data_IF_971056091832
#
_entry.id   IF_971056091832
#
_cell.length_a   1.000
_cell.length_b   1.000
_cell.length_c   1.000
_cell.angle_alpha   90.00
_cell.angle_beta   90.00
_cell.angle_gamma   90.00
#
_symmetry.space_group_name_H-M   'P 1'
#
loop_
_entity.id
_entity.type
_entity.pdbx_description
1 polymer ?
#
# COMPACT_ATOMS: atom_id res chain seq x y z
N UNK A 1 -8.02 10.50 18.51
CA UNK A 1 -8.00 10.60 17.05
C UNK A 1 -9.21 9.54 16.69
N UNK A 2 -9.58 10.08 15.43
CA UNK A 2 -10.56 9.27 14.32
C UNK A 2 -11.54 9.04 15.13
N UNK A 3 -12.25 10.02 15.76
CA UNK A 3 -13.65 10.33 16.76
C UNK A 3 -14.39 11.42 16.31
N UNK A 4 -15.36 11.79 16.62
CA UNK A 4 -16.14 12.81 16.05
C UNK A 4 -15.31 14.11 17.00
N UNK A 5 -14.88 15.15 16.17
CA UNK A 5 -14.06 16.52 16.48
C UNK A 5 -13.09 15.95 16.63
N UNK A 6 -12.64 14.73 16.51
CA UNK A 6 -10.70 14.22 16.49
C UNK A 6 -10.53 14.95 15.02
N UNK A 7 -8.77 14.42 14.48
CA UNK A 7 -7.95 14.67 13.39
C UNK A 7 -8.01 12.98 13.13
N UNK A 8 -7.91 13.17 11.53
CA UNK A 8 -7.68 11.88 11.21
C UNK A 8 -6.49 11.50 11.25
N UNK A 9 -6.11 10.60 11.11
CA UNK A 9 -4.88 9.48 12.01
C UNK A 9 -3.60 9.66 10.70
N UNK A 10 -3.25 10.22 9.86
CA UNK A 10 -2.07 10.21 8.81
C UNK A 10 -1.00 9.11 8.88
N UNK A 11 -1.19 7.76 9.84
CA UNK A 11 -0.02 7.04 9.65
C UNK A 11 -0.35 5.67 9.03
N UNK A 12 -1.38 4.65 9.28
CA UNK A 12 -2.36 4.03 7.99
C UNK A 12 -3.27 3.81 7.24
N UNK A 13 -3.76 3.06 6.82
CA UNK A 13 -5.30 2.98 5.84
C UNK A 13 -6.19 2.31 6.99
N UNK A 14 -5.95 1.57 8.07
CA UNK A 14 -6.22 0.49 8.52
C UNK A 14 -8.05 1.23 9.21
N UNK A 15 -8.86 1.05 9.16
CA UNK A 15 -10.04 1.84 9.96
C UNK A 15 -10.47 1.57 11.53
N UNK A 16 -10.90 2.55 11.96
CA UNK A 16 -11.91 2.20 12.97
C UNK A 16 -12.91 1.52 13.38
N UNK A 17 -13.04 0.73 14.12
CA UNK A 17 -14.42 0.23 14.66
C UNK A 17 -15.45 0.85 14.58
N UNK A 18 -17.13 0.59 14.00
CA UNK A 18 -17.81 1.01 14.51
C UNK A 18 -18.34 1.68 15.59
N UNK A 19 -17.87 0.39 16.23
CA UNK A 19 -18.15 0.57 18.20
C UNK A 19 -17.34 0.47 18.48
N UNK A 20 -16.63 1.43 19.11
CA UNK A 20 -15.14 2.12 20.13
C UNK A 20 -15.81 1.56 21.43
N UNK A 21 -14.62 1.07 22.17
CA UNK A 21 -14.56 0.52 23.87
C UNK A 21 -14.02 2.07 24.16
N UNK A 22 -14.18 2.19 25.54
CA UNK A 22 -13.94 3.62 25.76
C UNK A 22 -12.96 3.99 26.01
N UNK A 23 -12.00 3.34 26.43
CA UNK A 23 -10.38 3.17 25.89
C UNK A 23 -9.80 2.30 25.24
N UNK A 24 -9.82 3.24 23.61
CA UNK A 24 -9.58 2.85 22.52
C UNK A 24 -8.19 4.11 21.69
N UNK A 25 -7.23 3.13 21.34
CA UNK A 25 -6.65 3.86 20.64
C UNK A 25 -5.53 3.19 19.95
N UNK A 26 -4.72 3.70 18.71
CA UNK A 26 -3.24 2.94 18.13
C UNK A 26 -1.96 4.11 19.06
N UNK A 27 -1.46 3.22 19.35
CA UNK A 27 0.28 3.84 19.64
C UNK A 27 0.79 4.84 19.01
N UNK A 28 0.68 3.99 17.38
CA UNK A 28 1.78 4.52 16.36
C UNK A 28 0.76 5.71 15.80
N UNK A 29 -0.49 5.14 15.99
CA UNK A 29 -1.15 6.95 15.33
C UNK A 29 -1.40 8.25 16.56
N UNK A 30 -1.30 7.88 17.74
CA UNK A 30 -1.17 9.11 18.36
C UNK A 30 0.80 9.56 18.59
N UNK A 31 1.82 8.64 17.98
CA UNK A 31 2.90 8.91 17.70
C UNK A 31 3.16 9.87 16.62
N UNK A 32 2.34 9.34 15.64
CA UNK A 32 2.20 10.10 14.63
C UNK A 32 1.47 11.53 14.25
N UNK A 33 0.69 11.37 14.97
CA UNK A 33 -0.19 12.79 15.78
C UNK A 33 0.41 13.86 15.86
N UNK A 34 1.53 13.62 17.34
CA UNK A 34 2.60 13.84 18.00
C UNK A 34 3.16 14.83 17.08
N UNK A 35 3.80 14.21 16.48
CA UNK A 35 4.73 14.12 15.52
C UNK A 35 4.58 15.67 14.12
N UNK A 36 2.96 14.88 13.80
CA UNK A 36 2.20 16.09 12.62
C UNK A 36 1.63 17.14 13.32
N UNK A 37 1.38 17.47 14.70
CA UNK A 37 0.99 18.57 15.64
C UNK A 37 1.73 19.50 16.69
N UNK A 38 3.13 19.47 15.79
CA UNK A 38 4.19 19.88 16.71
C UNK A 38 3.95 21.52 16.77
N UNK A 39 4.31 21.83 17.73
CA UNK A 39 4.57 23.49 18.00
C UNK A 39 5.84 23.89 17.26
N UNK A 40 6.83 23.15 17.06
CA UNK A 40 8.21 23.46 16.56
C UNK A 40 8.11 24.28 15.23
N UNK A 41 8.62 25.05 14.62
CA UNK A 41 8.34 26.38 13.89
C UNK A 41 9.73 26.12 12.82
N UNK A 42 9.90 25.43 11.62
CA UNK A 42 11.37 26.25 11.08
C UNK A 42 10.60 27.45 10.37
N UNK A 43 11.72 28.38 10.78
CA UNK A 43 11.70 29.77 10.59
C UNK A 43 12.69 30.37 9.63
N UNK A 44 12.67 31.22 9.18
CA UNK A 44 13.76 31.71 8.06
C UNK A 44 14.80 32.03 9.03
N UNK A 45 15.05 32.64 10.48
CA UNK A 45 16.33 32.43 10.96
C UNK A 45 16.81 30.86 11.10
N UNK A 46 16.01 29.71 11.44
CA UNK A 46 16.24 28.90 11.85
C UNK A 46 17.64 28.24 9.66
N UNK A 47 16.82 29.09 8.50
CA UNK A 47 17.49 28.60 7.51
C UNK A 47 18.62 29.48 6.95
N UNK A 48 18.34 30.68 7.87
CA UNK A 48 19.70 31.46 7.76
C UNK A 48 20.92 31.23 8.45
N UNK A 49 20.95 29.91 9.65
CA UNK A 49 21.72 29.45 10.68
C UNK A 49 22.33 28.76 9.65
N UNK A 50 21.83 27.70 8.82
CA UNK A 50 22.37 26.23 8.47
C UNK A 50 22.01 26.55 7.05
N UNK A 51 22.78 26.08 6.29
CA UNK A 51 23.28 25.57 4.92
C UNK A 51 22.94 24.44 4.29
N UNK A 52 22.14 24.35 3.07
CA UNK A 52 21.61 22.69 2.57
C UNK A 52 22.67 22.01 2.92
N UNK A 53 24.12 22.10 2.76
CA UNK A 53 25.26 21.07 2.69
C UNK A 53 24.94 20.70 4.03
N UNK A 54 24.95 21.38 5.29
CA UNK A 54 24.94 21.16 6.49
C UNK A 54 23.85 20.32 6.96
N UNK A 55 22.68 20.63 6.62
CA UNK A 55 21.15 19.79 6.94
C UNK A 55 21.24 18.45 6.30
N UNK A 56 21.55 18.56 4.87
CA UNK A 56 22.01 17.26 4.54
C UNK A 56 22.71 16.48 4.89
N UNK A 57 23.80 16.54 5.78
CA UNK A 57 24.59 15.73 7.04
C UNK A 57 23.73 15.24 8.31
N UNK A 58 22.46 15.75 8.49
CA UNK A 58 21.69 15.36 9.44
C UNK A 58 20.52 14.09 10.08
N UNK A 59 20.71 13.85 10.62
CA UNK A 59 19.63 12.27 10.25
C UNK A 59 18.40 12.80 10.17
N UNK A 60 17.32 12.16 9.37
CA UNK A 60 16.16 12.80 9.01
C UNK A 60 15.50 12.47 10.28
N UNK A 61 15.62 11.77 11.14
CA UNK A 61 15.09 11.94 12.77
C UNK A 61 15.30 13.70 13.28
N UNK A 62 16.31 13.98 13.24
CA UNK A 62 16.94 15.52 13.47
C UNK A 62 16.36 16.53 12.72
N UNK A 63 15.78 16.36 11.20
CA UNK A 63 15.44 17.14 10.60
C UNK A 63 13.72 16.98 11.26
N UNK A 64 13.44 16.30 11.15
CA UNK A 64 12.22 16.30 11.70
C UNK A 64 11.82 16.61 13.36
N UNK A 65 12.35 16.72 13.24
CA UNK A 65 12.12 16.88 14.94
C UNK A 65 12.44 18.71 15.11
N UNK A 66 12.84 19.04 13.75
CA UNK A 66 12.93 20.59 13.46
C UNK A 66 11.78 21.19 13.57
N UNK A 67 10.32 20.92 13.68
CA UNK A 67 9.02 21.26 12.97
C UNK A 67 8.70 21.61 11.93
N UNK A 68 7.94 22.61 11.50
CA UNK A 68 7.23 22.82 10.70
C UNK A 68 7.32 24.04 9.70
N UNK A 69 7.87 23.89 8.36
CA UNK A 69 7.67 25.36 7.69
C UNK A 69 6.78 25.97 7.59
N UNK A 70 6.97 27.25 7.98
CA UNK A 70 6.20 28.29 8.19
C UNK A 70 5.49 29.74 6.85
N UNK A 71 6.21 29.45 6.14
CA UNK A 71 6.52 30.41 5.21
C UNK A 71 7.15 29.75 3.60
N UNK A 72 6.93 29.83 2.40
CA UNK A 72 7.56 29.42 1.17
C UNK A 72 9.18 29.94 0.84
N UNK A 73 10.19 28.96 0.77
CA UNK A 73 11.70 29.15 0.62
C UNK A 73 12.12 29.02 -0.58
N UNK A 74 13.13 29.33 -1.12
CA UNK A 74 13.53 28.79 -2.41
C UNK A 74 15.32 28.34 -1.86
N UNK A 75 15.96 27.28 -2.65
CA UNK A 75 17.08 27.37 -2.47
C UNK A 75 17.57 28.27 -3.30
N UNK A 76 18.94 29.14 -2.77
CA UNK A 76 20.08 30.00 -3.01
C UNK A 76 21.10 29.12 -3.39
N UNK A 77 21.75 29.29 -4.76
CA UNK A 77 23.46 28.01 -4.76
C UNK A 77 24.04 29.13 -4.45
N UNK A 78 23.98 30.67 -4.22
CA UNK A 78 25.01 31.32 -4.31
C UNK A 78 25.46 31.49 -2.74
N UNK A 79 24.39 30.92 -1.88
CA UNK A 79 24.70 30.81 -0.15
C UNK A 79 24.92 29.59 0.24
N UNK A 80 24.57 28.56 -0.63
CA UNK A 80 24.15 27.32 -0.25
C UNK A 80 22.75 27.27 1.23
N UNK A 81 21.80 27.92 0.81
CA UNK A 81 20.55 28.04 2.22
C UNK A 81 19.40 28.36 1.46
N UNK A 82 18.36 28.21 2.27
CA UNK A 82 17.05 28.26 1.39
C UNK A 82 16.55 29.84 2.23
N UNK A 83 16.36 30.58 1.12
CA UNK A 83 15.71 31.53 1.68
C UNK A 83 14.30 31.83 1.06
N UNK A 84 13.89 33.06 2.12
CA UNK A 84 12.10 33.04 2.52
C UNK A 84 11.41 33.57 0.77
N UNK A 85 10.73 33.27 0.63
CA UNK A 85 9.89 33.70 -0.63
C UNK A 85 8.43 34.40 -0.46
N UNK A 86 7.75 35.23 -1.04
CA UNK A 86 6.98 35.22 -1.05
C UNK A 86 5.95 34.51 -1.62
N UNK A 87 4.41 34.47 -1.41
CA UNK A 87 3.55 33.25 -1.85
C UNK A 87 3.42 33.67 -3.70
N UNK A 88 2.84 34.91 -4.01
CA UNK A 88 3.11 35.25 -5.24
C UNK A 88 4.32 35.44 -5.99
N UNK A 89 5.30 36.07 -5.21
CA UNK A 89 6.66 35.12 -6.23
C UNK A 89 6.74 33.56 -6.54
N UNK A 90 6.51 33.15 -5.38
CA UNK A 90 6.69 31.40 -5.44
C UNK A 90 5.37 31.19 -6.94
N UNK A 91 4.39 31.28 -6.65
CA UNK A 91 3.49 30.82 -7.80
C UNK A 91 4.30 31.81 -9.69
N UNK A 92 4.17 32.98 -9.19
CA UNK A 92 5.07 33.45 -10.31
C UNK A 92 6.40 32.63 -10.85
N UNK A 93 7.02 32.14 -9.80
CA UNK A 93 8.47 31.45 -10.56
C UNK A 93 7.81 30.21 -11.04
N UNK A 94 7.00 29.28 -10.33
CA UNK A 94 6.75 28.07 -10.81
C UNK A 94 5.94 28.25 -11.95
N UNK A 95 5.07 29.21 -12.36
CA UNK A 95 4.31 29.94 -13.65
C UNK A 95 5.16 29.80 -15.07
N UNK A 96 6.01 30.91 -14.38
CA UNK A 96 7.43 30.73 -15.91
C UNK A 96 8.19 29.70 -15.84
N UNK A 97 8.61 28.42 -14.57
CA UNK A 97 9.50 27.22 -15.28
C UNK A 97 8.13 26.38 -15.96
N UNK A 98 6.50 26.38 -16.02
CA UNK A 98 5.47 25.63 -16.69
C UNK A 98 5.40 26.43 -17.74
N UNK A 99 5.57 27.56 -18.39
CA UNK A 99 5.12 27.82 -19.09
C UNK A 99 6.77 27.98 -20.45
N UNK A 100 7.62 27.96 -20.05
CA UNK A 100 9.07 27.83 -20.84
C UNK A 100 9.21 26.64 -20.95
N UNK A 101 8.40 25.22 -20.55
CA UNK A 101 8.15 24.33 -21.23
C UNK A 101 7.95 24.29 -22.95
N UNK A 102 8.38 23.15 -23.27
CA UNK A 102 8.15 23.17 -25.53
C UNK A 102 6.54 22.35 -24.99
N UNK A 103 6.09 21.47 -24.22
CA UNK A 103 4.78 20.57 -24.09
C UNK A 103 4.64 20.54 -22.98
N UNK A 104 3.57 20.75 -22.12
CA UNK A 104 3.16 20.37 -20.86
C UNK A 104 3.22 18.86 -20.42
N UNK A 105 3.76 17.60 -21.63
CA UNK A 105 3.97 16.63 -21.41
C UNK A 105 5.60 16.35 -20.92
N UNK A 106 6.23 17.30 -20.81
CA UNK A 106 7.58 17.40 -20.17
C UNK A 106 7.51 17.29 -18.68
N UNK A 107 6.27 17.83 -17.99
CA UNK A 107 5.95 17.91 -16.27
C UNK A 107 5.46 16.30 -16.56
N UNK A 108 6.64 15.92 -14.97
CA UNK A 108 5.82 14.96 -14.24
C UNK A 108 5.21 15.71 -12.66
N UNK A 109 3.36 14.99 -12.62
CA UNK A 109 3.29 16.03 -11.10
C UNK A 109 3.06 14.58 -10.68
N UNK A 110 3.44 14.65 -9.39
CA UNK A 110 3.53 13.44 -8.70
C UNK A 110 2.67 13.61 -7.67
N UNK A 111 1.83 12.61 -6.84
CA UNK A 111 0.82 12.61 -5.63
C UNK A 111 1.13 11.54 -4.58
N UNK A 112 1.46 12.22 -3.29
CA UNK A 112 1.19 11.16 -2.27
C UNK A 112 0.25 10.52 -2.36
N UNK A 113 -0.39 9.25 -1.99
CA UNK A 113 -1.59 8.72 -1.00
C UNK A 113 -1.62 9.27 0.40
N UNK A 114 -1.08 10.19 0.75
CA UNK A 114 -1.46 11.03 2.00
C UNK A 114 -2.19 12.06 2.05
N UNK A 115 -2.22 13.03 0.12
CA UNK A 115 -2.94 14.13 -0.12
C UNK A 115 -4.22 13.80 0.46
N UNK A 116 -5.14 14.92 1.13
CA UNK A 116 -6.63 15.27 0.98
C UNK A 116 -7.31 14.74 0.13
N UNK A 117 -8.17 14.72 -0.21
CA UNK A 117 -9.40 14.53 -1.21
C UNK A 117 -9.49 15.44 -2.32
N UNK A 118 -10.20 16.89 -1.29
CA UNK A 118 -9.88 18.23 -1.78
C UNK A 118 -8.95 19.00 -2.72
N UNK A 119 -7.36 18.43 -2.02
CA UNK A 119 -6.00 18.78 -2.61
C UNK A 119 -5.81 18.04 -3.54
N UNK A 120 -6.33 16.92 -3.77
CA UNK A 120 -6.03 16.29 -4.92
C UNK A 120 -7.07 15.86 -6.03
N UNK A 121 -8.26 16.57 -5.57
CA UNK A 121 -8.89 16.98 -7.12
C UNK A 121 -8.72 17.97 -7.41
N UNK A 122 -8.40 18.78 -6.34
CA UNK A 122 -7.76 20.08 -7.25
C UNK A 122 -6.81 20.60 -7.83
N UNK A 123 -5.69 19.67 -7.44
CA UNK A 123 -4.28 19.24 -7.91
C UNK A 123 -4.63 18.83 -9.33
N UNK A 124 -5.44 18.14 -9.50
CA UNK A 124 -6.07 17.00 -10.76
C UNK A 124 -6.21 17.70 -11.54
N UNK A 125 -7.56 18.99 -11.38
CA UNK A 125 -8.03 19.72 -12.37
C UNK A 125 -6.83 20.76 -13.00
N UNK A 126 -5.63 21.26 -11.95
CA UNK A 126 -4.92 22.42 -12.45
C UNK A 126 -3.86 21.52 -13.27
N UNK A 127 -3.37 20.04 -13.01
CA UNK A 127 -2.90 19.27 -14.10
C UNK A 127 -2.94 19.43 -15.65
N UNK A 128 -4.83 18.86 -15.43
CA UNK A 128 -5.46 18.80 -16.50
C UNK A 128 -5.44 20.21 -17.44
N UNK A 129 -6.25 21.27 -16.63
CA UNK A 129 -6.10 22.62 -17.41
C UNK A 129 -4.71 23.16 -18.20
N UNK A 130 -3.63 22.86 -17.09
CA UNK A 130 -2.10 23.13 -17.87
C UNK A 130 -1.87 21.98 -18.82
N UNK A 131 -2.36 20.73 -19.29
CA UNK A 131 -2.52 20.31 -20.39
C UNK A 131 -1.90 18.44 -20.52
N UNK A 132 -1.92 18.07 -19.26
CA UNK A 132 -1.34 16.78 -19.11
C UNK A 132 -2.01 15.74 -18.38
N UNK A 133 -1.91 14.56 -18.72
CA UNK A 133 -2.32 13.16 -17.77
C UNK A 133 -1.22 12.80 -16.98
N UNK A 134 -0.03 13.59 -16.91
CA UNK A 134 1.33 12.56 -16.40
C UNK A 134 1.36 12.52 -15.02
N UNK A 135 0.53 11.64 -14.33
CA UNK A 135 -0.04 11.71 -13.08
C UNK A 135 0.88 9.98 -12.45
N UNK A 136 2.07 9.90 -12.18
CA UNK A 136 2.71 9.27 -11.31
C UNK A 136 2.34 9.33 -9.94
N UNK A 137 2.23 8.34 -9.47
CA UNK A 137 1.55 8.38 -7.77
C UNK A 137 2.27 7.30 -6.98
N UNK A 138 1.84 7.15 -5.70
CA UNK A 138 2.20 6.35 -5.20
C UNK A 138 1.42 4.51 -4.69
N UNK A 139 0.00 4.67 -5.65
CA UNK A 139 -0.57 3.97 -6.00
C UNK A 139 0.05 2.88 -6.62
N UNK A 140 0.79 3.29 -8.06
CA UNK A 140 1.40 2.72 -8.78
C UNK A 140 2.24 1.82 -8.57
N UNK A 141 3.27 2.48 -7.48
CA UNK A 141 4.43 1.42 -6.68
C UNK A 141 3.91 0.71 -5.58
N UNK A 142 2.49 0.87 -5.00
CA UNK A 142 1.98 0.11 -3.55
C UNK A 142 1.64 -0.78 -4.12
N UNK A 143 0.07 -1.01 -4.75
CA UNK A 143 -1.00 -1.92 -5.13
C UNK A 143 -1.48 -1.88 -6.87
N UNK A 144 -0.45 -1.54 -7.04
CA UNK A 144 -0.89 -1.55 -9.16
C UNK A 144 -1.40 -2.77 -9.06
N UNK A 145 -0.47 -4.02 -8.89
CA UNK A 145 -0.84 -5.33 -9.06
C UNK A 145 -2.46 -6.13 -8.46
N UNK A 146 -3.14 -5.22 -7.28
CA UNK A 146 -4.24 -5.69 -7.22
C UNK A 146 -4.87 -4.70 -8.48
N UNK A 147 -5.04 -3.62 -8.32
CA UNK A 147 -5.62 -3.28 -9.28
C UNK A 147 -5.89 -3.30 -10.64
N UNK A 148 -5.02 -4.57 -11.13
CA UNK A 148 -4.67 -5.37 -12.31
C UNK A 148 -5.30 -6.79 -11.89
N UNK A 149 -4.68 -7.29 -10.87
CA UNK A 149 -5.18 -8.68 -10.56
C UNK A 149 -6.39 -9.11 -10.16
N UNK A 150 -6.72 -8.15 -9.44
CA UNK A 150 -8.51 -8.75 -8.66
C UNK A 150 -9.50 -8.43 -9.56
N UNK A 151 -9.58 -7.37 -10.68
CA UNK A 151 -10.60 -6.86 -11.47
C UNK A 151 -10.61 -8.02 -12.46
N UNK A 152 -9.82 -8.24 -12.56
CA UNK A 152 -9.56 -10.14 -14.06
C UNK A 152 -9.88 -11.20 -13.29
N UNK A 153 -10.15 -11.05 -11.88
CA UNK A 153 -10.74 -12.63 -11.26
C UNK A 153 -12.40 -12.20 -10.39
N UNK A 154 -12.50 -11.25 -10.29
CA UNK A 154 -13.64 -10.66 -9.56
C UNK A 154 -13.80 -9.11 -9.87
N UNK A 155 -13.88 -8.76 -10.70
CA UNK A 155 -14.69 -7.20 -11.54
C UNK A 155 -14.40 -6.50 -10.79
N UNK A 156 -13.22 -6.38 -9.72
CA UNK A 156 -12.83 -5.43 -8.58
C UNK A 156 -11.56 -4.93 -7.70
N UNK A 157 -11.03 -4.14 -8.29
CA UNK A 157 -9.46 -3.47 -7.71
C UNK A 157 -9.45 -3.12 -6.15
N UNK A 158 -10.24 -3.76 -5.19
CA UNK A 158 -10.16 -3.80 -3.76
C UNK A 158 -11.15 -4.55 -3.09
N UNK A 159 -10.53 -4.19 -1.58
CA UNK A 159 -10.82 -5.61 -0.55
C UNK A 159 -12.55 -5.85 -0.73
N UNK A 160 -12.85 -7.29 -0.59
CA UNK A 160 -14.13 -7.26 -0.09
C UNK A 160 -14.55 -7.57 0.99
N UNK A 161 -14.03 -6.94 2.08
CA UNK A 161 -14.42 -7.19 3.10
C UNK A 161 -14.27 -6.02 4.14
N UNK A 162 -15.61 -6.27 5.06
CA UNK A 162 -15.48 -4.66 6.10
C UNK A 162 -14.62 -5.32 7.27
N UNK A 163 -14.32 -4.22 7.75
CA UNK A 163 -13.77 -4.54 9.37
C UNK A 163 -14.83 -5.56 10.40
N UNK A 164 -16.12 -5.10 10.76
CA UNK A 164 -16.64 -6.18 10.80
C UNK A 164 -16.37 -7.52 10.57
N UNK A 165 -15.89 -7.98 9.61
CA UNK A 165 -15.77 -9.55 9.16
C UNK A 165 -14.91 -10.06 10.01
N UNK A 166 -13.66 -9.74 10.77
CA UNK A 166 -13.00 -10.00 11.20
C UNK A 166 -13.51 -10.42 12.79
N UNK A 167 -14.72 -10.03 12.96
CA UNK A 167 -15.40 -11.06 14.27
C UNK A 167 -15.90 -12.24 13.78
N UNK A 168 -16.27 -12.75 12.39
CA UNK A 168 -17.17 -13.41 11.82
C UNK A 168 -15.73 -14.89 10.91
N UNK A 169 -14.66 -14.31 11.10
CA UNK A 169 -13.58 -15.27 10.40
C UNK A 169 -13.69 -16.22 11.07
N UNK A 170 -13.46 -17.23 10.43
CA UNK A 170 -12.45 -18.97 10.99
C UNK A 170 -11.38 -19.07 10.70
N UNK A 171 -10.42 -18.09 10.41
CA UNK A 171 -8.77 -18.32 10.12
C UNK A 171 -8.56 -17.36 9.21
N UNK A 172 -7.23 -16.75 9.49
CA UNK A 172 -7.22 -15.49 8.55
C UNK A 172 -5.69 -15.52 8.44
N UNK A 173 -5.21 -15.29 7.21
CA UNK A 173 -4.13 -15.56 6.36
C UNK A 173 -3.39 -14.61 6.33
N UNK A 174 -2.47 -14.36 6.57
CA UNK A 174 -1.61 -12.81 6.48
C UNK A 174 0.15 -13.07 5.38
N UNK A 175 0.02 -12.97 4.48
CA UNK A 175 0.94 -12.60 3.56
C UNK A 175 1.55 -11.63 2.74
N UNK A 176 3.13 -11.51 2.84
CA UNK A 176 3.68 -10.61 2.41
C UNK A 176 3.40 -9.16 3.15
N UNK A 177 2.80 -9.61 4.52
CA UNK A 177 2.66 -7.96 5.67
C UNK A 177 2.94 -8.11 6.72
N UNK A 178 3.66 -6.96 7.18
CA UNK A 178 4.36 -6.35 8.20
C UNK A 178 3.45 -5.74 8.94
N UNK A 179 2.29 -6.23 9.73
CA UNK A 179 0.95 -5.30 10.40
C UNK A 179 1.35 -4.90 11.86
N UNK A 180 2.19 -5.31 12.42
CA UNK A 180 2.43 -4.05 13.38
C UNK A 180 3.35 -3.31 13.06
N UNK A 181 4.27 -3.31 12.11
CA UNK A 181 4.93 -1.65 11.46
C UNK A 181 4.01 -0.84 10.80
N UNK A 182 3.12 -1.26 9.63
CA UNK A 182 2.85 -1.10 8.61
C UNK A 182 1.26 -0.71 8.39
N UNK A 183 0.83 -1.45 9.37
CA UNK A 183 -0.64 -1.53 9.64
C UNK A 183 -1.48 -1.83 11.07
N UNK A 184 -0.72 -0.80 12.34
CA UNK A 184 -0.97 -1.37 13.47
C UNK A 184 -1.75 -1.19 13.77
N UNK A 185 -2.86 -0.85 13.59
CA UNK A 185 -4.64 -0.58 13.65
C UNK A 185 -5.02 -1.86 13.90
N UNK A 186 -4.54 -2.73 13.24
CA UNK A 186 -4.89 -3.85 12.78
C UNK A 186 -4.70 -5.19 13.76
N UNK A 187 -3.72 -5.00 14.88
CA UNK A 187 -3.29 -5.70 15.60
C UNK A 187 -4.63 -5.76 16.67
N UNK A 188 -5.45 -4.94 16.67
CA UNK A 188 -6.37 -5.31 18.30
C UNK A 188 -7.71 -6.21 17.22
N UNK A 189 -7.07 -6.75 15.95
CA UNK A 189 -8.91 -7.17 15.63
C UNK A 189 -7.97 -8.71 15.28
N UNK A 190 -6.39 -8.78 15.08
CA UNK A 190 -5.92 -10.01 15.11
C UNK A 190 -5.78 -10.34 16.86
N UNK A 191 -5.81 -9.39 18.00
CA UNK A 191 -5.21 -10.04 18.94
C UNK A 191 -7.14 -10.29 19.42
N UNK A 192 -7.95 -9.95 19.33
CA UNK A 192 -9.28 -10.57 19.55
C UNK A 192 -9.75 -11.64 18.64
N UNK A 193 -9.14 -12.05 17.59
CA UNK A 193 -9.26 -12.93 16.53
C UNK A 193 -8.17 -14.29 17.54
N UNK A 194 -7.61 -14.32 18.02
CA UNK A 194 -6.71 -14.72 18.73
C UNK A 194 -7.35 -15.41 19.89
N UNK A 195 -7.81 -14.16 21.07
CA UNK A 195 -8.72 -14.48 22.19
C UNK A 195 -9.91 -15.21 21.87
N UNK A 196 -10.42 -15.33 20.61
CA UNK A 196 -11.68 -16.34 20.16
C UNK A 196 -11.33 -17.93 19.68
N UNK A 197 -9.36 -18.05 19.54
CA UNK A 197 -9.02 -19.27 18.87
C UNK A 197 -8.68 -19.70 17.51
N UNK A 198 -9.23 -18.22 17.11
CA UNK A 198 -8.91 -18.17 15.64
C UNK A 198 -7.61 -18.70 15.26
N UNK A 199 -7.14 -19.74 14.40
CA UNK A 199 -6.20 -19.74 13.90
C UNK A 199 -5.98 -18.13 12.75
N UNK A 200 -4.60 -17.82 12.63
CA UNK A 200 -4.23 -16.99 12.28
C UNK A 200 -2.35 -17.50 11.83
N UNK A 201 -2.16 -17.51 10.27
CA UNK A 201 -1.32 -18.35 9.06
C UNK A 201 -0.80 -17.29 8.58
N UNK A 202 1.02 -17.12 9.24
CA UNK A 202 1.68 -15.72 9.02
C UNK A 202 2.46 -16.17 7.50
N UNK A 203 2.45 -15.94 6.49
CA UNK A 203 3.23 -16.20 5.06
C UNK A 203 4.16 -15.33 5.19
N UNK A 204 5.53 -15.25 5.45
CA UNK A 204 6.23 -14.15 5.32
C UNK A 204 8.22 -14.30 5.32
N UNK A 205 9.04 -14.01 4.40
CA UNK A 205 10.68 -14.40 5.05
C UNK A 205 10.94 -14.14 6.16
N UNK A 206 10.31 -13.36 6.92
CA UNK A 206 11.21 -12.83 8.35
C UNK A 206 9.94 -12.99 9.39
N UNK A 207 10.33 -13.58 10.86
CA UNK A 207 9.48 -13.80 11.51
C UNK A 207 8.88 -12.30 12.41
N UNK A 208 7.85 -11.39 11.51
CA UNK A 208 7.40 -9.84 12.13
C UNK A 208 7.38 -9.76 13.74
N UNK A 209 8.01 -9.31 14.53
CA UNK A 209 8.09 -9.26 15.74
C UNK A 209 6.64 -8.90 16.33
N UNK A 210 5.47 -8.32 16.35
CA UNK A 210 4.03 -8.22 16.45
C UNK A 210 3.18 -9.00 16.06
N UNK A 211 3.47 -10.06 15.16
CA UNK A 211 2.90 -10.74 14.55
C UNK A 211 3.33 -12.53 15.08
N UNK A 212 4.68 -12.17 15.38
CA UNK A 212 4.89 -13.39 16.47
C UNK A 212 4.31 -13.14 18.05
N UNK A 213 4.11 -12.17 18.63
CA UNK A 213 3.73 -11.73 19.55
C UNK A 213 3.59 -10.22 19.73
N UNK A 214 2.56 -10.08 20.71
CA UNK A 214 1.97 -8.53 20.68
C UNK A 214 1.50 -8.18 22.20
N UNK A 215 1.97 -6.82 22.63
CA UNK A 215 1.09 -6.49 23.85
C UNK A 215 0.32 -5.81 23.49
N UNK A 216 -0.92 -5.74 23.64
CA UNK A 216 -1.80 -4.20 23.56
C UNK A 216 -1.86 -3.03 24.51
N UNK A 217 -1.33 -2.38 23.94
CA UNK A 217 -1.69 -1.10 24.74
C UNK A 217 -2.35 -0.65 25.63
N UNK A 218 -3.69 -1.25 25.12
CA UNK A 218 -5.04 -0.40 25.81
C UNK A 218 -5.36 -2.10 26.75
N UNK A 219 -5.06 -3.12 27.13
CA UNK A 219 -4.69 -3.54 28.11
C UNK A 219 -3.97 -3.46 29.19
N UNK A 220 -4.17 -2.89 30.11
CA UNK A 220 -3.75 -2.80 31.34
C UNK A 220 -3.10 -4.03 31.75
N UNK A 221 -4.02 -5.24 31.90
CA UNK A 221 -2.54 -6.08 32.74
C UNK A 221 -1.86 -6.76 32.01
N UNK A 222 -1.91 -6.54 30.71
CA UNK A 222 -0.75 -7.10 29.61
C UNK A 222 0.18 -6.25 30.11
N UNK A 223 -0.09 -4.43 30.12
CA UNK A 223 0.90 -3.09 29.96
C UNK A 223 1.43 -3.69 31.43
N UNK A 224 0.98 -4.14 32.96
CA UNK A 224 1.75 -4.24 34.17
C UNK A 224 2.35 -5.65 34.71
N UNK A 225 2.21 -6.38 33.91
CA UNK A 225 2.47 -7.61 33.95
C UNK A 225 3.61 -8.24 32.60
N UNK A 226 3.89 -7.43 31.79
CA UNK A 226 5.28 -7.18 30.71
C UNK A 226 4.20 -8.86 30.25
N UNK A 227 2.81 -9.10 29.82
CA UNK A 227 2.17 -10.04 29.23
C UNK A 227 2.06 -9.96 27.75
N UNK A 228 1.81 -10.36 27.19
CA UNK A 228 1.32 -10.37 25.60
C UNK A 228 0.98 -11.59 24.67
N UNK A 229 0.39 -11.16 23.54
CA UNK A 229 -0.63 -12.40 22.92
C UNK A 229 0.23 -12.63 21.91
N UNK A 230 0.18 -14.54 21.89
CA UNK A 230 0.45 -15.05 20.54
C UNK A 230 0.02 -14.84 19.50
N UNK A 231 0.41 -14.33 18.29
CA UNK A 231 -0.44 -13.93 16.77
C UNK A 231 -0.51 -14.45 16.23
N UNK A 232 0.33 -14.97 15.91
CA UNK A 232 0.28 -16.74 14.10
C UNK A 232 0.56 -17.44 15.34
N UNK A 233 -0.67 -18.42 14.52
CA UNK A 233 -1.10 -19.81 15.20
C UNK A 233 0.28 -20.95 14.49
N UNK A 234 0.59 -20.53 13.12
CA UNK A 234 1.54 -20.98 12.44
C UNK A 234 2.22 -19.65 11.50
N UNK A 235 4.20 -19.75 11.94
CA UNK A 235 4.62 -19.64 10.62
C UNK A 235 5.51 -20.33 9.64
N UNK A 236 4.91 -19.72 8.39
CA UNK A 236 5.85 -19.92 7.23
C UNK A 236 6.92 -19.45 6.62
N UNK A 237 7.88 -19.73 6.65
CA UNK A 237 9.02 -19.06 6.45
C UNK A 237 9.56 -19.03 4.91
N UNK A 238 8.43 -18.39 4.51
CA UNK A 238 8.81 -18.62 2.80
C UNK A 238 9.98 -17.88 2.19
N UNK A 239 10.51 -18.49 0.83
CA UNK A 239 11.74 -17.71 0.43
C UNK A 239 11.04 -16.58 -0.38
N UNK A 240 11.42 -15.63 -0.51
CA UNK A 240 11.82 -14.70 -1.32
C UNK A 240 10.91 -14.45 -3.10
N UNK A 241 10.10 -14.79 -3.39
CA UNK A 241 9.30 -15.46 -4.72
C UNK A 241 8.81 -16.40 -4.43
N UNK A 242 8.64 -17.01 -3.33
CA UNK A 242 8.37 -18.13 -3.16
C UNK A 242 6.92 -18.48 -3.20
N UNK A 243 5.69 -17.55 -2.72
CA UNK A 243 4.55 -17.36 -1.95
C UNK A 243 3.90 -17.73 -3.54
N UNK A 244 4.01 -17.89 -5.06
CA UNK A 244 3.14 -18.50 -5.65
C UNK A 244 3.06 -19.80 -5.49
N UNK A 245 4.20 -20.83 -5.33
CA UNK A 245 4.52 -22.20 -5.53
C UNK A 245 3.64 -22.68 -4.36
N UNK A 246 3.88 -21.59 -2.84
CA UNK A 246 2.88 -21.97 -1.96
C UNK A 246 1.21 -21.85 -1.75
N UNK A 247 0.86 -20.85 -2.71
CA UNK A 247 -0.44 -20.79 -3.55
C UNK A 247 -1.02 -22.19 -3.95
N UNK A 248 -0.56 -22.20 -4.74
CA UNK A 248 -0.59 -23.72 -5.78
C UNK A 248 -0.38 -24.75 -5.23
N UNK A 249 0.79 -24.77 -4.28
CA UNK A 249 0.50 -25.82 -3.33
C UNK A 249 -0.45 -26.44 -2.17
N UNK A 250 -1.37 -25.28 -2.06
CA UNK A 250 -2.59 -25.47 -1.48
C UNK A 250 -3.72 -25.87 -1.81
N UNK A 251 -4.00 -25.41 -3.14
CA UNK A 251 -4.81 -25.04 -4.37
C UNK A 251 -4.92 -26.97 -4.65
N UNK A 252 -3.25 -27.66 -4.91
CA UNK A 252 -2.81 -29.08 -5.31
C UNK A 252 -3.75 -29.63 -3.97
N UNK A 253 -3.41 -29.37 -2.38
CA UNK A 253 -3.78 -30.36 -1.53
C UNK A 253 -5.92 -30.46 -1.43
N UNK A 254 -6.10 -29.15 -2.23
CA UNK A 254 -7.64 -29.35 -2.40
C UNK A 254 -7.73 -30.26 -3.28
N UNK A 255 -7.37 -29.64 -4.37
CA UNK A 255 -7.87 -31.00 -5.25
C UNK A 255 -7.56 -32.65 -4.96
N UNK A 256 -6.18 -33.01 -4.58
CA UNK A 256 -6.10 -34.18 -4.32
C UNK A 256 -6.96 -34.49 -2.90
N UNK A 257 -7.36 -33.59 -2.23
CA UNK A 257 -8.68 -34.20 -1.46
C UNK A 257 -9.96 -34.64 -2.01
N UNK A 258 -10.22 -33.18 -3.06
CA UNK A 258 -11.92 -33.75 -3.98
C UNK A 258 -11.66 -34.75 -4.55
N UNK A 259 -10.71 -35.48 -5.32
CA UNK A 259 -10.19 -36.72 -5.98
C UNK A 259 -10.12 -37.75 -5.01
N UNK A 260 -10.11 -37.72 -3.69
CA UNK A 260 -10.45 -38.59 -2.88
C UNK A 260 -11.45 -39.06 -1.99
N UNK A 261 -12.91 -37.84 -2.82
CA UNK A 261 -13.97 -37.87 -2.21
C UNK A 261 -14.41 -37.18 -1.30
N UNK A 262 -13.34 -36.14 -0.68
CA UNK A 262 -13.35 -34.99 0.39
C UNK A 262 -14.19 -33.87 0.04
N UNK A 263 -15.41 -33.29 0.63
CA UNK A 263 -16.00 -32.27 0.27
C UNK A 263 -15.03 -30.68 0.97
N UNK A 264 -14.56 -30.58 -0.54
CA UNK A 264 -13.62 -29.59 0.51
C UNK A 264 -13.52 -28.48 -0.59
N UNK A 265 -14.38 -28.17 -1.72
CA UNK A 265 -14.87 -27.15 -2.56
C UNK A 265 -16.26 -26.71 -2.27
N UNK A 266 -16.45 -25.90 -2.70
CA UNK A 266 -17.66 -24.96 -2.73
C UNK A 266 -18.59 -25.09 -4.36
N UNK A 267 -18.86 -26.77 -4.23
CA UNK A 267 -19.47 -26.77 -5.71
C UNK A 267 -20.34 -25.92 -6.66
N UNK A 268 -21.22 -25.77 -5.74
CA UNK A 268 -22.43 -24.73 -6.23
C UNK A 268 -21.75 -23.02 -6.16
N UNK A 269 -21.10 -22.88 -5.42
CA UNK A 269 -20.35 -21.13 -5.80
C UNK A 269 -19.59 -21.49 -6.69
N UNK A 270 -18.56 -22.72 -6.94
CA UNK A 270 -18.16 -22.57 -8.22
C UNK A 270 -18.75 -22.67 -9.29
N UNK A 271 -19.68 -23.49 -9.66
CA UNK A 271 -20.39 -23.67 -11.02
C UNK A 271 -21.34 -22.34 -11.06
N UNK A 272 -21.79 -21.57 -10.12
CA UNK A 272 -23.00 -20.35 -9.93
C UNK A 272 -21.64 -19.35 -10.46
N UNK A 273 -21.18 -19.18 -9.91
CA UNK A 273 -20.04 -17.72 -10.18
C UNK A 273 -18.56 -17.63 -10.07
N UNK A 274 -18.03 -19.26 -10.95
CA UNK A 274 -17.12 -19.06 -11.36
C UNK A 274 -16.58 -19.39 -12.58
N UNK A 275 -15.55 -19.35 -13.68
CA UNK A 275 -15.49 -20.09 -14.59
C UNK A 275 -13.55 -20.68 -14.68
N UNK A 276 -13.28 -21.36 -15.88
CA UNK A 276 -11.93 -21.78 -16.12
C UNK A 276 -11.41 -23.02 -14.59
N UNK A 277 -12.45 -23.68 -13.57
CA UNK A 277 -11.67 -24.50 -12.84
C UNK A 277 -10.84 -25.61 -13.50
N UNK A 278 -11.05 -26.32 -14.71
CA UNK A 278 -10.95 -26.94 -14.77
C UNK A 278 -8.86 -26.68 -15.84
N UNK A 279 -8.82 -25.63 -16.26
CA UNK A 279 -7.55 -24.79 -16.72
C UNK A 279 -6.67 -24.75 -15.19
N UNK A 280 -7.18 -24.29 -14.35
CA UNK A 280 -7.01 -24.19 -12.80
C UNK A 280 -5.95 -25.12 -12.42
N UNK A 281 -7.48 -26.01 -12.41
CA UNK A 281 -7.11 -27.51 -11.96
C UNK A 281 -5.43 -28.27 -12.82
N UNK A 282 -5.76 -27.55 -13.93
CA UNK A 282 -4.26 -28.36 -14.83
C UNK A 282 -3.46 -28.21 -14.96
N UNK A 283 -3.40 -26.69 -14.48
CA UNK A 283 -1.80 -25.75 -14.02
C UNK A 283 -1.56 -26.29 -12.52
N UNK A 284 -2.41 -26.02 -11.71
CA UNK A 284 -1.72 -26.37 -9.88
C UNK A 284 -1.32 -27.92 -10.22
N UNK A 285 -2.02 -28.75 -10.41
CA UNK A 285 -1.20 -30.10 -10.65
C UNK A 285 -0.13 -30.45 -11.56
N UNK A 286 0.16 -29.39 -12.72
CA UNK A 286 1.22 -29.61 -13.66
C UNK A 286 2.46 -29.22 -12.54
N UNK A 287 2.57 -28.83 -11.71
CA UNK A 287 3.67 -28.75 -10.51
C UNK A 287 3.89 -29.90 -9.51
N UNK A 288 5.14 -30.74 -9.72
CA UNK A 288 5.54 -31.52 -8.73
C UNK A 288 5.31 -30.67 -7.49
N UNK A 289 5.74 -31.95 -6.59
CA UNK A 289 5.46 -31.53 -5.15
C UNK A 289 7.09 -31.02 -4.99
N UNK A 290 8.19 -31.49 -5.50
CA UNK A 290 9.52 -31.35 -5.48
C UNK A 290 9.92 -29.59 -5.72
N UNK A 291 8.66 -29.10 -7.36
CA UNK A 291 9.61 -28.17 -7.59
C UNK A 291 8.39 -26.46 -6.64
N UNK A 292 7.29 -27.37 -5.77
CA UNK A 292 6.90 -26.37 -5.02
C UNK A 292 7.64 -26.14 -4.11
N UNK A 293 8.10 -27.47 -3.59
CA UNK A 293 9.09 -27.31 -1.93
C UNK A 293 10.62 -26.73 -2.44
N UNK A 294 11.41 -26.83 -3.29
CA UNK A 294 12.20 -26.48 -4.13
C UNK A 294 12.08 -24.56 -3.82
N UNK A 295 10.90 -24.04 -4.76
CA UNK A 295 10.84 -22.57 -5.18
C UNK A 295 10.23 -22.11 -3.80
N UNK A 296 9.18 -22.32 -2.96
CA UNK A 296 8.72 -22.01 -1.35
C UNK A 296 9.54 -22.27 -0.54
N UNK A 297 10.46 -23.25 -0.62
CA UNK A 297 11.58 -23.39 0.67
C UNK A 297 11.01 -23.76 1.49
N UNK A 298 9.48 -24.40 1.63
CA UNK A 298 8.72 -24.93 2.07
C UNK A 298 8.52 -26.21 2.02
N UNK A 299 8.56 -27.01 3.29
CA UNK A 299 8.15 -28.37 2.95
C UNK A 299 7.12 -29.27 2.66
N UNK A 300 6.81 -30.31 2.05
CA UNK A 300 5.45 -30.36 1.30
C UNK A 300 4.69 -31.26 2.73
N UNK A 301 4.75 -30.83 4.76
CA UNK A 301 4.17 -31.20 5.11
C UNK A 301 3.91 -30.10 5.81
N UNK A 302 4.61 -29.31 5.73
CA UNK A 302 4.12 -27.62 6.20
C UNK A 302 3.01 -26.82 5.65
N UNK A 303 3.02 -26.98 4.13
CA UNK A 303 2.02 -26.62 3.09
C UNK A 303 0.70 -27.38 3.19
N UNK A 304 0.72 -28.90 3.33
CA UNK A 304 -0.41 -29.79 4.04
C UNK A 304 -1.06 -29.13 5.01
N UNK A 305 -0.08 -28.83 6.15
CA UNK A 305 -0.60 -28.69 7.43
C UNK A 305 -1.12 -27.34 7.74
N UNK A 306 -0.86 -26.22 6.64
CA UNK A 306 -1.33 -24.71 6.63
C UNK A 306 -2.81 -25.16 5.36
N UNK A 307 -2.74 -25.88 4.80
CA UNK A 307 -3.62 -26.14 3.55
C UNK A 307 -4.99 -27.21 4.63
N UNK A 308 -4.69 -27.62 5.66
CA UNK A 308 -5.90 -28.22 6.58
C UNK A 308 -6.29 -27.32 7.37
N UNK A 309 -5.51 -26.24 7.99
CA UNK A 309 -6.25 -25.12 8.76
C UNK A 309 -7.12 -24.36 7.74
N UNK A 310 -6.89 -24.14 6.45
CA UNK A 310 -7.97 -23.47 5.30
C UNK A 310 -9.09 -24.26 4.87
N UNK A 311 -9.21 -25.92 4.67
CA UNK A 311 -9.61 -26.59 4.66
C UNK A 311 -11.47 -26.61 5.44
N UNK A 312 -10.70 -26.61 7.01
CA UNK A 312 -11.49 -26.66 7.54
C UNK A 312 -12.21 -25.59 8.22
N UNK A 313 -11.97 -24.29 8.00
CA UNK A 313 -12.45 -23.00 7.98
C UNK A 313 -13.57 -22.73 6.48
N UNK A 314 -14.59 -22.47 7.19
CA UNK A 314 -16.28 -22.16 6.36
C UNK A 314 -15.65 -20.64 5.83
N UNK A 315 -14.96 -19.97 6.36
CA UNK A 315 -14.84 -18.59 6.59
C UNK A 315 -13.57 -17.71 6.62
N UNK A 316 -12.65 -17.84 5.42
CA UNK A 316 -11.59 -17.15 5.57
C UNK A 316 -11.21 -16.00 5.07
N UNK A 317 -10.50 -15.14 6.17
CA UNK A 317 -9.83 -13.78 5.20
C UNK A 317 -8.29 -13.82 4.79
N UNK A 318 -8.06 -13.68 3.46
CA UNK A 318 -6.61 -13.30 3.25
C UNK A 318 -6.21 -11.77 3.07
N UNK A 319 -5.09 -11.77 4.11
CA UNK A 319 -4.65 -10.15 4.47
C UNK A 319 -3.48 -10.70 3.56
N UNK A 320 -3.52 -9.00 2.48
CA UNK A 320 -2.00 -9.02 2.21
C UNK A 320 -1.13 -8.07 2.04
N UNK A 321 0.33 -7.59 1.86
CA UNK A 321 0.95 -6.80 2.07
C UNK A 321 1.74 -6.26 0.37
N UNK A 322 2.47 -5.43 0.67
CA UNK A 322 3.49 -5.31 -0.45
C UNK A 322 4.43 -6.32 -0.89
N UNK A 323 4.63 -7.52 0.34
CA UNK A 323 5.41 -8.27 -0.22
C UNK A 323 5.30 -9.27 -0.87
N UNK A 324 3.58 -9.33 -1.50
CA UNK A 324 2.89 -9.71 -2.52
C UNK A 324 2.99 -8.90 -3.77
N UNK A 325 2.69 -7.67 -3.51
CA UNK A 325 2.13 -6.77 -4.67
C UNK A 325 3.45 -6.20 -5.48
N UNK A 326 4.96 -6.29 -4.78
CA UNK A 326 5.94 -5.32 -5.20
C UNK A 326 7.03 -6.81 -5.57
N UNK A 327 6.49 -7.81 -6.56
CA UNK A 327 7.16 -8.50 -7.27
C UNK A 327 6.79 -8.53 -9.00
N UNK A 328 7.66 -9.13 -9.58
CA UNK A 328 7.28 -9.22 -11.19
C UNK A 328 6.28 -10.11 -11.42
N UNK A 329 5.70 -11.23 -10.77
CA UNK A 329 4.11 -11.66 -10.64
C UNK A 329 3.39 -11.19 -9.73
N UNK A 330 3.48 -9.78 -9.02
CA UNK A 330 2.76 -9.62 -8.30
C UNK A 330 1.21 -9.60 -8.73
N UNK A 331 0.57 -9.31 -10.10
CA UNK A 331 -0.59 -9.68 -10.54
C UNK A 331 -1.31 -10.95 -10.48
N UNK A 332 0.04 -11.64 -10.83
CA UNK A 332 -0.69 -13.05 -11.05
C UNK A 332 -0.78 -14.21 -9.63
N UNK A 333 0.00 -13.46 -8.25
CA UNK A 333 -0.04 -13.55 -7.30
C UNK A 333 -1.48 -13.52 -6.61
N UNK A 334 -1.97 -12.37 -6.76
CA UNK A 334 -2.85 -11.17 -6.67
C UNK A 334 -4.19 -12.43 -6.96
N UNK A 335 -4.45 -12.67 -8.54
CA UNK A 335 -5.10 -13.76 -9.15
C UNK A 335 -5.21 -14.71 -8.01
N UNK A 336 -3.77 -15.46 -8.01
CA UNK A 336 -4.02 -16.93 -7.13
C UNK A 336 -4.70 -16.71 -5.76
N UNK A 337 -4.30 -15.51 -5.19
CA UNK A 337 -5.35 -15.59 -4.00
C UNK A 337 -6.72 -15.48 -4.44
N UNK A 338 -7.00 -14.44 -5.10
CA UNK A 338 -8.37 -14.94 -5.61
C UNK A 338 -8.94 -16.35 -5.69
N UNK A 339 -8.00 -17.23 -6.83
CA UNK A 339 -8.77 -18.17 -7.08
C UNK A 339 -8.63 -19.56 -5.99
N UNK A 340 -7.63 -19.28 -4.83
CA UNK A 340 -7.89 -20.00 -3.73
C UNK A 340 -9.06 -19.85 -2.85
N UNK A 341 -9.54 -18.45 -2.59
CA UNK A 341 -10.57 -18.21 -2.17
C UNK A 341 -11.90 -18.58 -2.94
N UNK A 342 -12.24 -18.41 -4.37
CA UNK A 342 -13.12 -18.71 -5.30
C UNK A 342 -13.44 -20.66 -4.96
N UNK A 343 -12.63 -21.14 -5.19
CA UNK A 343 -12.52 -22.30 -4.39
C UNK A 343 -13.12 -23.04 -3.32
N UNK A 344 -13.73 -22.31 -2.13
CA UNK A 344 -14.05 -22.33 -0.81
C UNK A 344 -15.55 -21.31 -1.07
N UNK A 345 -15.91 -20.43 -1.73
CA UNK A 345 -16.80 -19.61 -1.65
C UNK A 345 -16.63 -18.45 -0.93
N UNK A 346 -15.38 -18.03 -0.69
CA UNK A 346 -15.48 -16.99 0.35
C UNK A 346 -15.47 -15.89 0.21
N UNK A 347 -16.16 -15.55 -1.16
CA UNK A 347 -16.76 -14.03 -1.54
C UNK A 347 -18.08 -14.31 -1.23
N UNK A 348 -18.67 -12.99 -0.59
CA UNK A 348 -19.80 -12.36 -0.77
C UNK A 348 -20.68 -12.98 0.96
N UNK A 349 -19.98 -13.79 1.55
CA UNK A 349 -20.39 -14.01 2.52
C UNK A 349 -19.28 -13.28 4.43
N UNK A 350 -19.99 -13.01 5.13
CA UNK A 350 -19.68 -12.38 6.27
C UNK A 350 -18.14 -13.66 6.89
N UNK A 351 -17.23 -12.48 7.21
CA UNK A 351 -15.86 -13.49 8.44
C UNK A 351 -15.36 -13.96 7.12
N UNK A 352 -15.20 -13.50 5.07
CA UNK A 352 -14.80 -14.54 4.74
C UNK A 352 -14.27 -13.12 2.99
N UNK A 353 -13.17 -12.97 2.43
CA UNK A 353 -12.43 -12.56 1.30
C UNK A 353 -11.34 -12.09 1.37
N UNK A 354 -10.87 -11.36 0.38
CA UNK A 354 -9.34 -10.92 0.44
C UNK A 354 -9.44 -9.36 0.98
N UNK A 355 -8.41 -9.03 1.65
CA UNK A 355 -8.03 -7.89 2.11
C UNK A 355 -6.79 -7.29 1.67
N UNK A 356 -6.57 -6.61 0.30
CA UNK A 356 -5.09 -6.08 0.64
C UNK A 356 -5.36 -4.71 1.16
N UNK A 357 -4.25 -4.79 2.17
CA UNK A 357 -4.19 -4.21 3.25
C UNK A 357 -2.97 -2.72 2.52
N UNK A 358 -3.34 -1.80 1.94
CA UNK A 358 -2.33 -0.06 2.06
C UNK A 358 -2.39 -0.21 3.26
N UNK A 359 -0.77 0.32 2.67
CA UNK A 359 -0.29 1.51 3.38
C UNK A 359 -0.46 3.15 3.82
N UNK A 360 -0.86 3.64 3.01
CA UNK A 360 -0.98 5.31 2.93
C UNK A 360 -2.35 5.17 3.45
N UNK A 361 -2.85 6.59 4.07
CA UNK A 361 -4.01 6.40 4.60
C UNK A 361 -5.53 7.05 3.35
N UNK A 362 -4.69 7.55 2.12
CA UNK A 362 -5.78 8.15 0.85
C UNK A 362 -5.16 7.76 -0.03
N UNK A 363 -4.72 6.71 -0.52
CA UNK A 363 -4.37 6.12 -1.73
C UNK A 363 -5.34 5.69 -2.80
N UNK A 364 -6.31 5.12 -2.57
CA UNK A 364 -7.31 4.97 -2.91
C UNK A 364 -8.35 6.28 -3.20
N UNK A 365 -8.70 7.16 -2.17
CA UNK A 365 -9.17 8.41 -2.44
C UNK A 365 -8.85 9.23 -3.34
N UNK A 366 -7.09 9.32 -3.39
CA UNK A 366 -6.71 10.40 -4.68
C UNK A 366 -6.68 9.82 -6.13
N UNK A 367 -7.06 8.31 -6.29
CA UNK A 367 -7.01 7.79 -7.68
C UNK A 367 -9.07 8.13 -7.92
N UNK A 368 -9.97 8.01 -6.97
CA UNK A 368 -11.04 7.79 -6.91
C UNK A 368 -11.41 9.94 -7.54
N UNK A 369 -10.64 10.39 -6.93
CA UNK A 369 -10.78 11.99 -6.96
C UNK A 369 -9.83 12.70 -8.53
N UNK A 370 -9.35 11.69 -9.02
CA UNK A 370 -8.74 11.84 -10.66
C UNK A 370 -7.06 12.15 -10.14
N UNK A 371 -6.52 11.27 -9.71
CA UNK A 371 -5.47 11.44 -10.03
C UNK A 371 -5.20 9.88 -10.15
N UNK A 372 -5.03 9.98 -11.62
CA UNK A 372 -5.28 9.03 -12.49
C UNK A 372 -4.60 9.26 -13.72
N UNK A 373 -3.76 8.72 -14.63
CA UNK A 373 -2.77 8.54 -15.63
C UNK A 373 -3.21 8.47 -17.08
N UNK A 374 -4.88 7.69 -17.07
CA UNK A 374 -5.38 7.17 -18.01
C UNK A 374 -7.07 6.81 -17.57
N UNK A 375 -7.33 7.95 -17.53
CA UNK A 375 -8.82 8.89 -17.10
C UNK A 375 -9.94 8.16 -18.30
N UNK A 376 -11.16 7.34 -17.64
CA UNK A 376 -11.94 7.58 -18.64
C UNK A 376 -12.11 8.63 -19.38
N UNK A 377 -12.92 8.53 -20.32
CA UNK A 377 -13.24 9.57 -21.70
C UNK A 377 -14.93 10.59 -21.15
N UNK A 378 -15.55 9.40 -20.45
CA UNK A 378 -16.60 10.21 -19.60
C UNK A 378 -16.13 11.46 -18.07
N UNK A 379 -15.02 10.82 -17.52
CA UNK A 379 -14.61 11.76 -16.73
C UNK A 379 -14.14 12.72 -17.45
N UNK A 380 -13.22 12.90 -18.05
CA UNK A 380 -12.99 13.98 -18.90
C UNK A 380 -13.93 14.69 -19.43
N UNK A 381 -15.08 14.47 -20.16
CA UNK A 381 -16.15 15.49 -20.36
C UNK A 381 -16.62 15.97 -19.61
N UNK A 382 -16.52 15.01 -18.20
CA UNK A 382 -17.62 16.02 -16.96
C UNK A 382 -16.88 16.91 -16.49
N UNK A 383 -15.36 16.95 -16.50
CA UNK A 383 -14.02 17.92 -16.35
C UNK A 383 -14.18 19.09 -17.31
N UNK A 384 -14.73 18.79 -18.33
CA UNK A 384 -14.81 19.59 -19.39
C UNK A 384 -15.88 20.85 -18.82
N UNK A 385 -17.43 19.52 -18.99
CA UNK A 385 -18.38 20.60 -18.61
C UNK A 385 -18.66 21.40 -17.95
N UNK A 386 -18.27 20.65 -16.50
CA UNK A 386 -17.93 21.64 -15.74
C UNK A 386 -17.35 22.89 -14.80
N UNK A 387 -15.74 22.78 -15.71
CA UNK A 387 -14.88 23.37 -15.42
C UNK A 387 -14.18 24.55 -16.87
N UNK A 388 -15.51 24.20 -17.77
CA UNK A 388 -14.81 24.92 -18.90
C UNK A 388 -14.06 25.02 -19.35
N UNK A 389 -13.07 24.15 -19.20
CA UNK A 389 -11.67 23.88 -20.46
C UNK A 389 -11.52 22.38 -20.65
N UNK A 390 -11.19 21.97 -22.43
CA UNK A 390 -10.90 20.85 -22.95
C UNK A 390 -9.46 20.29 -21.90
N UNK A 391 -9.42 18.99 -21.34
CA UNK A 391 -8.85 18.20 -20.97
C UNK A 391 -8.16 17.45 -21.93
N UNK A 392 -6.91 17.41 -21.49
CA UNK A 392 -6.24 16.17 -22.76
C UNK A 392 -6.61 14.92 -22.37
N UNK A 393 -6.75 14.12 -24.07
CA UNK A 393 -7.46 13.05 -23.81
C UNK A 393 -6.43 11.65 -24.05
N UNK A 394 -5.60 11.70 -24.08
CA UNK A 394 -4.32 11.19 -24.13
C UNK A 394 -4.14 10.72 -22.45
N UNK A 395 -3.58 9.62 -22.51
CA UNK A 395 -3.09 8.73 -21.75
C UNK A 395 -2.30 9.41 -21.03
N UNK A 396 -1.37 9.94 -19.97
CA UNK A 396 -0.38 10.16 -19.17
C UNK A 396 0.59 9.10 -18.56
N UNK A 397 2.13 9.60 -18.01
CA UNK A 397 2.36 8.56 -17.41
C UNK A 397 2.16 8.40 -16.18
N UNK A 398 2.39 7.05 -15.73
CA UNK A 398 2.59 6.23 -14.44
C UNK A 398 4.12 6.26 -13.93
N UNK A 399 4.64 6.00 -12.78
CA UNK A 399 5.57 5.92 -12.23
C UNK A 399 7.04 5.33 -13.42
N UNK A 400 6.65 4.35 -13.34
CA UNK A 400 7.47 3.42 -14.50
C UNK A 400 8.10 4.57 -15.83
N UNK A 401 6.94 4.90 -16.47
CA UNK A 401 6.69 5.56 -17.96
C UNK A 401 7.19 7.15 -17.47
N UNK A 402 7.12 7.54 -16.48
CA UNK A 402 7.90 8.88 -15.87
C UNK A 402 9.33 8.49 -15.69
N UNK A 403 9.83 7.61 -14.69
CA UNK A 403 11.26 7.36 -14.81
C UNK A 403 11.66 7.53 -16.22
N UNK A 404 11.31 6.30 -17.27
CA UNK A 404 11.13 6.19 -18.66
C UNK A 404 11.67 7.27 -19.28
N UNK A 405 10.75 8.42 -18.76
CA UNK A 405 10.59 9.76 -19.79
C UNK A 405 11.77 10.48 -19.31
N UNK A 406 12.08 10.92 -17.82
CA UNK A 406 13.56 11.32 -17.61
C UNK A 406 14.46 10.67 -17.87
N UNK A 407 15.00 9.19 -17.64
CA UNK A 407 15.78 9.05 -18.55
C UNK A 407 16.18 9.36 -19.95
N UNK A 408 15.19 9.31 -20.40
CA UNK A 408 14.90 10.02 -22.06
C UNK A 408 15.62 10.79 -22.27
N UNK A 409 14.99 12.09 -21.44
CA UNK A 409 15.20 13.59 -21.75
C UNK A 409 16.22 14.44 -20.87
N UNK A 410 17.00 13.88 -19.46
CA UNK A 410 18.09 14.25 -19.07
C UNK A 410 19.30 14.10 -19.94
N UNK A 411 19.65 15.34 -20.47
CA UNK A 411 21.68 15.26 -20.28
C UNK A 411 21.59 14.62 -18.90
N UNK A 412 23.12 14.05 -19.14
CA UNK A 412 23.81 13.88 -17.91
C UNK A 412 24.01 14.79 -16.83
N UNK A 413 23.93 16.05 -16.75
CA UNK A 413 23.73 17.00 -15.99
C UNK A 413 23.29 18.01 -15.68
N UNK A 414 21.56 17.33 -15.58
CA UNK A 414 19.98 18.39 -15.27
C UNK A 414 19.85 17.66 -14.02
N UNK A 415 19.57 18.89 -12.86
CA UNK A 415 19.27 18.74 -11.64
C UNK A 415 17.57 18.42 -11.97
N UNK A 416 16.85 17.10 -11.13
CA UNK A 416 15.43 16.80 -10.82
C UNK A 416 14.70 17.95 -9.86
N UNK A 417 14.09 18.45 -9.96
CA UNK A 417 12.83 19.12 -9.41
C UNK A 417 11.66 18.19 -8.62
N UNK A 418 12.38 17.48 -7.53
CA UNK A 418 10.81 17.18 -6.54
C UNK A 418 9.91 18.22 -5.95
N UNK A 419 8.69 18.12 -6.26
CA UNK A 419 7.85 18.69 -5.20
C UNK A 419 7.20 17.48 -4.32
N UNK A 420 7.70 16.99 -3.51
CA UNK A 420 7.05 16.19 -2.02
C UNK A 420 6.61 16.99 -1.09
N UNK A 421 5.46 16.65 -0.49
CA UNK A 421 5.06 17.00 0.52
C UNK A 421 6.16 15.98 2.19
N UNK A 422 7.08 15.34 1.92
CA UNK A 422 7.79 14.61 2.90
C UNK A 422 9.48 14.19 2.01
N UNK A 423 10.28 14.63 3.50
CA UNK A 423 11.91 14.65 2.77
C UNK A 423 11.82 13.38 1.83
N UNK A 424 13.24 13.15 1.84
CA UNK A 424 14.40 11.88 0.65
C UNK A 424 13.81 11.26 1.66
N UNK A 425 13.24 10.04 0.77
CA UNK A 425 13.91 8.77 1.24
C UNK A 425 14.75 8.55 0.37
N UNK A 426 15.81 8.03 1.41
CA UNK A 426 17.75 7.68 0.65
C UNK A 426 16.95 6.63 -0.28
N UNK A 427 17.18 7.02 -1.52
CA UNK A 427 17.80 5.64 -2.92
C UNK A 427 18.70 4.63 -2.25
N UNK A 428 18.05 3.30 -2.39
CA UNK A 428 18.80 2.44 -1.97
C UNK A 428 20.68 2.32 -2.95
N UNK A 429 21.62 1.88 -2.13
CA UNK A 429 22.95 2.61 -2.78
C UNK A 429 23.02 1.29 -4.21
N UNK A 430 22.40 0.57 -4.53
CA UNK A 430 21.84 -0.14 -5.88
C UNK A 430 22.14 1.17 -6.71
N UNK A 431 21.03 2.14 -6.72
CA UNK A 431 21.03 2.92 -7.91
C UNK A 431 21.67 4.24 -7.64
N UNK A 432 22.61 4.68 -6.63
CA UNK A 432 23.18 5.57 -6.43
C UNK A 432 24.41 5.51 -7.50
N UNK A 433 25.30 4.55 -8.12
CA UNK A 433 25.87 5.02 -9.38
C UNK A 433 25.32 5.69 -10.52
N UNK A 434 24.15 5.18 -10.91
CA UNK A 434 23.50 6.06 -12.02
C UNK A 434 23.70 7.60 -11.47
N UNK A 435 22.91 7.67 -10.09
CA UNK A 435 22.09 9.13 -9.71
C UNK A 435 23.45 10.12 -9.46
N UNK A 436 24.67 9.64 -9.28
CA UNK A 436 25.44 10.15 -9.03
C UNK A 436 26.53 10.77 -10.06
N UNK A 437 26.15 10.60 -11.18
CA UNK A 437 26.69 11.19 -12.75
C UNK A 437 25.80 12.60 -13.27
N UNK A 438 24.65 12.28 -12.31
CA UNK A 438 23.34 13.90 -12.46
C UNK A 438 23.86 14.91 -11.88
N UNK A 439 24.69 15.01 -10.92
CA UNK A 439 24.88 16.26 -10.40
C UNK A 439 26.33 16.64 -11.17
#
# INVERSE_FOLDING_TARGET
MNQPGGFKCPSCAFPDPDHRKKLEFCENGAKALAHEATKARLTREFFAQHTVTELMEQSDYWLEMQGRLTEPMRYDPATDKYLPIAWDDAFTLIGQHLRALESPHQAEFYTSGRTANETAFLYSIFVREFGTNNFPDCSNMCHEPTSRGLPASIGIGKGTIVMADFEHAEAIFIIGQNTGTNSPRMMTNLVEARKRGIPIVLINPMPERALIRFTEPQDIVQMSTFGSTAISSEFVHVRIGGDLAILKGMMRVLFEAEARGEDVLDQDFIKDHTAGLDALRADVMSQSWVDITRISGISEEQIRRIAQIYIKSKATIICYGMGITQHQEGSHLVQQIANLLLLKGNFGKKGAGVAPIRGHSNVQGDRTVGIDEKPTQAYLDRVRDVFGFEPPREHGHHVVEAIEAMERVMPRSSSVWEVTSRGRSRIPSALTPRWKSCT
#
